data_IF_628601523198
#
_entry.id   IF_628601523198
#
_cell.length_a   1.000
_cell.length_b   1.000
_cell.length_c   1.000
_cell.angle_alpha   90.00
_cell.angle_beta   90.00
_cell.angle_gamma   90.00
#
_symmetry.space_group_name_H-M   'P 1'
#
loop_
_entity.id
_entity.type
_entity.pdbx_description
1 polymer ?
#
# COMPACT_ATOMS: atom_id res chain seq x y z
N UNK A 1 -11.99 0.75 -0.31
CA UNK A 1 -11.20 1.31 -0.77
C UNK A 1 -10.16 1.67 0.70
N UNK A 2 -8.89 1.53 0.35
CA UNK A 2 -7.80 1.63 1.65
C UNK A 2 -7.26 2.86 1.22
N UNK A 3 -6.62 3.54 3.10
CA UNK A 3 -5.85 4.47 2.98
C UNK A 3 -4.48 3.95 3.30
N UNK A 4 -3.59 4.51 2.30
CA UNK A 4 -2.39 4.78 2.14
C UNK A 4 -1.66 6.18 2.56
N UNK A 5 -0.28 6.19 3.36
CA UNK A 5 0.26 7.12 4.04
C UNK A 5 1.64 6.77 3.62
N UNK A 6 2.26 8.21 3.31
CA UNK A 6 4.48 8.34 3.20
C UNK A 6 4.25 8.56 4.39
N UNK A 7 5.03 7.87 4.70
CA UNK A 7 5.72 8.82 6.36
C UNK A 7 7.34 9.30 5.90
N UNK A 8 7.66 9.38 5.00
CA UNK A 8 8.62 10.52 4.26
C UNK A 8 7.93 11.97 4.15
N UNK A 9 7.18 12.06 3.15
CA UNK A 9 6.24 13.27 3.12
C UNK A 9 5.37 13.70 3.57
N UNK A 10 4.38 12.74 4.17
CA UNK A 10 3.36 12.81 5.12
C UNK A 10 1.95 12.71 4.25
N UNK A 11 2.24 12.18 2.89
CA UNK A 11 1.32 12.32 1.77
C UNK A 11 0.15 11.28 2.29
N UNK A 12 -1.19 11.41 2.01
CA UNK A 12 -1.84 10.49 2.36
C UNK A 12 -3.30 10.78 1.24
N UNK A 13 -3.48 9.12 0.67
CA UNK A 13 -3.93 8.92 -0.45
C UNK A 13 -5.36 7.63 -0.29
N UNK A 14 -6.66 8.48 -0.94
CA UNK A 14 -7.26 6.53 -0.59
C UNK A 14 -7.22 5.76 -2.04
N UNK A 15 -6.59 4.25 -2.01
CA UNK A 15 -6.20 3.70 -3.02
C UNK A 15 -7.29 2.60 -3.25
N UNK A 16 -8.15 2.52 -4.52
CA UNK A 16 -9.05 1.64 -4.86
C UNK A 16 -8.56 -0.10 -4.19
N UNK A 17 -9.40 -0.87 -3.92
CA UNK A 17 -9.59 -1.79 -3.92
C UNK A 17 -8.47 -2.64 -4.94
N UNK A 18 -9.17 -2.68 -6.35
CA UNK A 18 -8.59 -3.25 -7.30
C UNK A 18 -6.87 -2.69 -7.56
N UNK A 19 -6.69 -1.83 -7.35
CA UNK A 19 -5.26 -1.31 -7.27
C UNK A 19 -4.07 -2.18 -5.97
N UNK A 20 -4.61 -1.89 -4.96
CA UNK A 20 -4.36 -2.75 -3.78
C UNK A 20 -3.77 -4.42 -4.05
N UNK A 21 -4.75 -4.98 -4.66
CA UNK A 21 -5.42 -6.48 -5.18
C UNK A 21 -3.90 -6.85 -6.11
N UNK A 22 -4.15 -6.06 -7.67
CA UNK A 22 -3.26 -5.96 -8.80
C UNK A 22 -1.64 -5.98 -8.14
N UNK A 23 -1.35 -4.89 -7.27
CA UNK A 23 -0.09 -4.74 -6.73
C UNK A 23 0.29 -6.38 -5.87
N UNK A 24 -0.48 -6.26 -4.94
CA UNK A 24 -0.37 -7.79 -3.94
C UNK A 24 0.16 -8.72 -4.92
N UNK A 25 -0.67 -9.39 -5.89
CA UNK A 25 -0.53 -10.17 -6.62
C UNK A 25 0.90 -9.96 -7.52
N UNK A 26 1.58 -8.79 -7.69
CA UNK A 26 3.09 -8.69 -8.43
C UNK A 26 3.90 -8.96 -7.22
N UNK A 27 3.76 -8.34 -6.05
CA UNK A 27 4.82 -8.61 -4.87
C UNK A 27 4.73 -10.14 -4.55
N UNK A 28 3.63 -10.52 -4.63
CA UNK A 28 3.85 -12.55 -4.24
C UNK A 28 4.49 -12.96 -4.97
N UNK A 29 4.46 -12.43 -6.24
CA UNK A 29 5.03 -13.34 -7.05
C UNK A 29 6.86 -13.06 -7.68
N UNK A 30 6.62 -11.49 -6.84
CA UNK A 30 8.36 -11.14 -6.24
C UNK A 30 9.13 -11.35 -5.49
N UNK A 31 8.29 -12.07 -4.57
CA UNK A 31 8.92 -12.84 -3.27
C UNK A 31 9.86 -11.77 -2.35
N UNK A 32 9.08 -10.56 -1.93
CA UNK A 32 10.16 -9.70 -1.02
C UNK A 32 9.30 -9.85 0.41
N UNK A 33 10.40 -10.20 1.18
CA UNK A 33 9.47 -11.03 3.03
C UNK A 33 9.66 -9.37 3.71
N UNK A 34 8.62 -8.20 3.10
CA UNK A 34 8.25 -7.32 3.86
C UNK A 34 7.22 -7.44 4.75
N UNK A 35 7.29 -6.91 6.03
CA UNK A 35 6.41 -7.01 7.30
C UNK A 35 4.92 -6.23 7.02
N UNK A 36 5.11 -6.22 5.64
CA UNK A 36 3.30 -5.84 5.44
C UNK A 36 2.78 -6.66 5.11
N UNK A 37 3.05 -7.39 4.59
CA UNK A 37 2.66 -9.08 4.38
C UNK A 37 1.83 -9.11 5.43
N UNK A 38 2.40 -9.25 6.89
CA UNK A 38 1.69 -9.71 8.54
C UNK A 38 0.08 -8.85 8.46
N UNK A 39 -0.18 -7.68 7.59
CA UNK A 39 -1.51 -6.96 7.11
C UNK A 39 -2.50 -7.80 6.41
N UNK A 40 -1.51 -8.40 5.31
CA UNK A 40 -2.06 -8.83 3.73
C UNK A 40 -2.43 -7.54 2.78
N UNK A 41 -1.51 -6.44 2.92
CA UNK A 41 -1.69 -5.39 1.72
C UNK A 41 -0.38 -4.90 1.66
N UNK A 42 -0.02 -4.86 0.35
CA UNK A 42 1.28 -4.50 -0.11
C UNK A 42 1.70 -2.87 0.29
N UNK A 43 2.95 -2.92 0.08
CA UNK A 43 3.58 -1.63 0.47
C UNK A 43 3.44 -1.04 -1.34
N UNK A 44 2.96 0.17 -1.23
CA UNK A 44 2.86 0.98 -2.71
C UNK A 44 3.87 2.14 -2.70
N UNK A 45 4.36 2.96 -3.98
CA UNK A 45 5.27 4.21 -3.88
C UNK A 45 4.37 5.00 -3.93
N UNK A 46 5.07 5.97 -3.05
CA UNK A 46 4.91 7.35 -2.91
C UNK A 46 4.45 8.48 -4.26
N UNK A 47 3.34 8.82 -4.83
CA UNK A 47 3.43 9.79 -5.65
C UNK A 47 4.67 10.85 -5.97
N UNK A 48 4.53 11.14 -4.79
CA UNK A 48 5.28 12.56 -4.02
C UNK A 48 6.77 12.58 -3.96
N UNK A 49 7.13 11.40 -3.46
CA UNK A 49 8.66 11.47 -3.40
C UNK A 49 9.00 10.06 -3.16
N UNK A 50 8.81 9.15 -4.05
CA UNK A 50 9.07 7.65 -4.53
C UNK A 50 9.62 7.02 -3.23
N UNK A 51 8.95 7.31 -1.78
CA UNK A 51 9.43 6.08 -1.19
C UNK A 51 8.20 5.66 -0.50
N UNK A 52 8.20 4.96 0.57
CA UNK A 52 7.11 3.57 0.44
C UNK A 52 6.15 4.29 1.29
N UNK A 53 4.72 3.84 0.78
CA UNK A 53 3.72 4.74 0.86
C UNK A 53 2.88 3.32 1.61
N UNK A 54 2.34 3.34 3.08
CA UNK A 54 2.28 2.54 3.65
C UNK A 54 1.02 2.57 3.95
N UNK A 55 -0.19 1.07 4.17
CA UNK A 55 -1.43 0.98 4.64
C UNK A 55 -1.94 2.46 5.96
N UNK A 56 -2.65 2.42 6.14
CA UNK A 56 -2.92 3.02 7.66
C UNK A 56 -3.29 2.16 8.40
N UNK A 57 -4.47 1.09 7.61
CA UNK A 57 -5.26 0.85 8.76
C UNK A 57 -6.67 1.03 8.49
N UNK A 58 -6.65 2.28 7.96
CA UNK A 58 -8.24 2.93 7.33
C UNK A 58 -8.62 1.84 6.32
N UNK A 59 -9.55 1.29 5.95
CA UNK A 59 -10.61 0.28 5.32
C UNK A 59 -11.90 1.41 5.37
N UNK A 60 -12.30 1.93 3.99
CA UNK A 60 -13.48 2.28 4.03
C UNK A 60 -14.43 0.85 3.32
N UNK A 61 -15.16 0.34 3.69
CA UNK A 61 -16.04 -0.97 3.42
C UNK A 61 -17.41 -0.06 2.20
N UNK A 62 -16.90 -0.41 1.34
CA UNK A 62 -18.09 -0.18 0.28
C UNK A 62 -19.03 -1.24 0.47
#
# INVERSE_FOLDING_TARGET
MYKYRCLKCGYEEWAPAFVVDEIGYMDEVLQDDSECKKKGMPVLVCPCCNADFYFTGDSEKQ
#
